data_IF_900400364051
#
_entry.id   IF_900400364051
#
_cell.length_a   1.000
_cell.length_b   1.000
_cell.length_c   1.000
_cell.angle_alpha   90.00
_cell.angle_beta   90.00
_cell.angle_gamma   90.00
#
_symmetry.space_group_name_H-M   'P 1'
#
loop_
_entity.id
_entity.type
_entity.pdbx_description
1 polymer ?
#
# COMPACT_ATOMS: atom_id res chain seq x y z
N UNK A 1 8.94 13.76 -2.09
CA UNK A 1 9.07 12.81 -2.48
C UNK A 1 9.61 12.83 -3.99
N UNK A 2 10.28 12.31 -4.43
CA UNK A 2 10.80 11.78 -6.11
C UNK A 2 9.92 10.98 -6.78
N UNK A 3 9.32 11.35 -7.50
CA UNK A 3 8.46 10.70 -8.61
C UNK A 3 9.55 9.33 -9.73
N UNK A 4 9.58 8.06 -9.25
CA UNK A 4 10.50 7.19 -9.70
C UNK A 4 11.53 7.17 -9.09
N UNK A 5 11.64 7.41 -7.86
CA UNK A 5 12.29 7.48 -7.34
C UNK A 5 14.13 7.40 -7.08
N UNK A 6 14.37 6.30 -6.36
CA UNK A 6 15.91 6.50 -6.50
C UNK A 6 16.40 6.24 -8.33
N UNK A 7 15.54 5.03 -8.81
CA UNK A 7 15.71 3.99 -10.10
C UNK A 7 15.70 5.44 -10.88
N UNK A 8 14.84 6.02 -10.79
CA UNK A 8 14.63 7.04 -11.66
C UNK A 8 15.71 8.03 -11.72
N UNK A 9 15.90 8.90 -10.68
CA UNK A 9 17.10 9.64 -10.67
C UNK A 9 18.24 9.59 -10.94
N UNK A 10 18.82 7.60 -10.86
CA UNK A 10 20.09 7.01 -11.80
C UNK A 10 19.78 7.19 -13.03
N UNK A 11 19.21 6.56 -13.41
CA UNK A 11 18.92 6.47 -14.83
C UNK A 11 18.61 7.92 -15.94
N UNK A 12 18.50 8.96 -14.95
CA UNK A 12 18.51 10.48 -15.78
C UNK A 12 19.61 10.84 -15.37
N UNK A 13 20.88 9.78 -14.95
CA UNK A 13 22.39 10.93 -14.60
C UNK A 13 22.33 12.15 -13.36
N UNK A 14 21.02 12.08 -13.02
CA UNK A 14 21.15 13.01 -11.78
C UNK A 14 22.15 13.33 -10.28
N UNK A 15 22.93 14.18 -9.84
CA UNK A 15 23.75 13.93 -9.30
C UNK A 15 24.23 13.22 -7.93
N UNK A 16 24.83 12.31 -7.64
CA UNK A 16 25.12 11.52 -6.60
C UNK A 16 26.33 11.42 -5.74
N UNK A 17 26.12 11.96 -4.55
CA UNK A 17 26.93 12.14 -3.83
C UNK A 17 27.24 11.01 -2.56
N UNK A 18 28.45 10.53 -2.00
CA UNK A 18 29.13 9.53 -0.91
C UNK A 18 29.08 10.61 0.02
N UNK A 19 29.26 11.34 0.49
CA UNK A 19 29.69 12.40 0.71
C UNK A 19 28.37 12.64 2.64
N UNK A 20 28.87 12.70 3.70
CA UNK A 20 27.87 12.96 4.29
C UNK A 20 28.21 14.60 4.68
N UNK A 21 26.42 14.63 4.70
CA UNK A 21 25.90 16.24 4.60
C UNK A 21 26.47 16.63 5.97
N UNK A 22 26.77 17.73 6.01
CA UNK A 22 27.29 18.65 7.54
C UNK A 22 25.87 19.12 7.83
N UNK A 23 25.17 18.41 9.27
CA UNK A 23 23.93 19.13 9.23
C UNK A 23 24.40 19.92 10.58
N UNK A 24 23.92 21.44 10.79
CA UNK A 24 23.45 21.83 11.94
C UNK A 24 22.83 22.01 12.41
N UNK A 25 22.27 21.26 14.43
CA UNK A 25 21.85 20.71 14.70
C UNK A 25 20.29 22.14 15.33
N UNK A 26 19.32 21.19 15.03
CA UNK A 26 18.02 22.20 15.40
C UNK A 26 17.19 21.20 16.19
N UNK A 27 16.47 22.13 17.14
CA UNK A 27 15.40 21.55 17.91
C UNK A 27 13.94 21.78 16.98
N UNK A 28 13.69 20.49 17.18
CA UNK A 28 12.39 19.52 16.59
C UNK A 28 11.20 19.13 17.41
N UNK A 29 10.37 19.93 17.26
CA UNK A 29 9.02 19.69 18.45
C UNK A 29 8.18 18.71 17.12
N UNK A 30 8.33 17.11 17.39
CA UNK A 30 7.51 16.25 16.98
C UNK A 30 6.03 17.01 17.20
N UNK A 31 5.35 16.52 16.08
CA UNK A 31 3.99 16.85 16.12
C UNK A 31 3.43 15.29 16.03
N UNK A 32 2.45 14.80 17.16
CA UNK A 32 1.34 14.10 17.21
C UNK A 32 1.78 12.65 16.68
N UNK A 33 1.36 11.63 16.80
CA UNK A 33 0.94 10.40 16.00
C UNK A 33 -0.18 10.81 14.92
N UNK A 34 -0.11 10.74 13.84
CA UNK A 34 -1.36 10.95 13.22
C UNK A 34 -2.14 9.79 12.73
N UNK A 35 -2.82 9.64 13.72
CA UNK A 35 -3.57 8.14 13.86
C UNK A 35 -4.71 8.01 12.32
N UNK A 36 -5.26 9.14 11.80
CA UNK A 36 -6.00 9.26 10.77
C UNK A 36 -5.32 8.55 9.48
N UNK A 37 -3.62 8.00 9.38
CA UNK A 37 -3.51 7.59 8.32
C UNK A 37 -3.10 5.93 8.35
N UNK A 38 -3.42 5.66 9.96
CA UNK A 38 -3.45 4.07 10.00
C UNK A 38 -4.54 3.41 10.24
N UNK A 39 -4.99 2.01 9.63
CA UNK A 39 -6.02 1.46 10.21
C UNK A 39 -5.51 0.30 10.63
N UNK A 40 -5.87 -0.23 12.28
CA UNK A 40 -5.78 -1.47 12.86
C UNK A 40 -6.45 -2.68 12.42
N UNK A 41 -6.17 -3.98 12.71
CA UNK A 41 -7.06 -5.13 13.05
C UNK A 41 -8.47 -4.46 12.99
N UNK A 42 -8.77 -3.95 14.06
CA UNK A 42 -10.32 -4.01 14.54
C UNK A 42 -11.28 -3.18 13.48
N UNK A 43 -10.54 -2.11 12.71
CA UNK A 43 -10.92 -1.56 11.19
C UNK A 43 -11.02 -2.79 10.20
N UNK A 44 -10.03 -2.87 10.42
CA UNK A 44 -10.26 -4.40 9.35
C UNK A 44 -11.72 -5.32 9.30
N UNK A 45 -11.89 -5.44 10.76
CA UNK A 45 -13.06 -6.40 11.07
C UNK A 45 -14.25 -5.44 10.64
N UNK A 46 -14.39 -4.76 11.19
CA UNK A 46 -15.12 -3.12 10.35
C UNK A 46 -15.89 -3.18 8.96
N UNK A 47 -14.19 -2.90 8.65
CA UNK A 47 -14.34 -2.88 6.94
C UNK A 47 -15.03 -3.95 6.07
N UNK A 48 -14.78 -5.43 7.07
CA UNK A 48 -15.13 -6.93 6.69
C UNK A 48 -16.70 -6.50 6.43
N UNK A 49 -17.22 -6.00 7.84
CA UNK A 49 -18.68 -5.85 8.12
C UNK A 49 -19.63 -5.22 7.65
N UNK A 50 -18.70 -3.84 7.23
CA UNK A 50 -19.67 -2.66 6.77
C UNK A 50 -19.18 -2.35 5.31
N UNK A 51 -18.72 -3.00 4.71
CA UNK A 51 -18.33 -2.83 3.26
C UNK A 51 -17.45 -1.57 2.74
N UNK A 52 -16.59 -1.60 3.84
CA UNK A 52 -15.64 -0.69 3.29
C UNK A 52 -14.61 -0.72 2.72
N UNK A 53 -13.98 -0.08 0.98
CA UNK A 53 -13.20 -0.72 0.03
C UNK A 53 -11.87 -0.64 0.80
N UNK A 54 -10.98 -2.05 0.23
CA UNK A 54 -9.85 -2.38 0.81
C UNK A 54 -9.20 -2.68 -0.55
N UNK A 55 -7.59 -2.52 -0.81
CA UNK A 55 -7.38 -2.26 -1.93
C UNK A 55 -5.96 -2.97 -1.40
N UNK A 56 -5.63 -4.64 -1.47
CA UNK A 56 -4.59 -5.20 -1.96
C UNK A 56 -3.99 -5.24 -3.23
N UNK A 57 -2.13 -4.46 -2.32
CA UNK A 57 -1.59 -4.26 -3.42
C UNK A 57 -0.72 -5.37 -3.62
N UNK A 58 -0.85 -6.55 -3.15
CA UNK A 58 0.51 -7.47 -3.56
C UNK A 58 -0.07 -8.24 -5.35
N UNK A 59 0.89 -9.10 -6.01
CA UNK A 59 0.70 -9.71 -6.84
C UNK A 59 -0.60 -10.58 -7.05
N UNK A 60 -1.10 -10.56 -7.87
CA UNK A 60 -2.31 -11.39 -8.17
C UNK A 60 -2.22 -12.97 -7.40
N UNK A 61 -1.18 -13.30 -7.38
CA UNK A 61 -0.49 -14.67 -7.25
C UNK A 61 -0.41 -14.36 -5.64
N UNK A 62 -0.20 -13.99 -5.14
CA UNK A 62 -0.73 -13.55 -3.51
C UNK A 62 -1.62 -13.48 -3.19
N UNK A 63 -2.48 -12.45 -3.59
CA UNK A 63 -4.09 -12.29 -3.31
C UNK A 63 -4.73 -13.84 -3.64
N UNK A 64 -4.49 -14.47 -4.86
CA UNK A 64 -5.16 -15.85 -4.94
C UNK A 64 -4.77 -17.04 -4.12
N UNK A 65 -3.82 -16.52 -3.26
CA UNK A 65 -2.96 -17.52 -2.45
C UNK A 65 -2.52 -18.74 -3.34
N UNK A 66 -2.45 -18.73 -4.15
CA UNK A 66 -1.16 -19.62 -4.76
C UNK A 66 0.79 -19.25 -4.18
N UNK A 67 0.78 -18.08 -3.97
CA UNK A 67 2.04 -17.74 -3.03
C UNK A 67 1.58 -16.51 -1.86
N UNK A 68 2.41 -17.45 -1.15
CA UNK A 68 2.40 -16.93 0.42
C UNK A 68 3.17 -15.79 0.67
N UNK A 69 4.35 -15.52 -0.06
CA UNK A 69 5.13 -14.81 -0.11
C UNK A 69 5.91 -14.74 -1.72
N UNK A 70 6.55 -13.71 -2.10
CA UNK A 70 7.93 -13.95 -3.37
C UNK A 70 8.98 -13.97 -2.56
N UNK A 71 9.78 -15.20 -3.33
CA UNK A 71 10.67 -15.80 -3.05
C UNK A 71 11.97 -15.26 -2.78
N UNK A 72 12.24 -15.73 -1.66
CA UNK A 72 13.93 -15.00 -0.82
C UNK A 72 13.23 -14.25 -0.18
N UNK A 73 11.83 -14.07 0.45
CA UNK A 73 11.36 -13.22 1.89
C UNK A 73 11.48 -13.96 2.98
N UNK A 74 11.81 -13.50 4.21
CA UNK A 74 12.25 -14.07 5.28
C UNK A 74 10.42 -13.90 6.14
N UNK A 75 10.05 -13.20 5.72
CA UNK A 75 8.43 -12.99 6.88
C UNK A 75 7.28 -13.44 6.00
N UNK A 76 6.83 -14.49 6.04
CA UNK A 76 5.46 -14.83 5.84
C UNK A 76 4.27 -15.12 6.47
N UNK A 77 3.08 -14.89 5.91
CA UNK A 77 1.69 -15.78 6.80
C UNK A 77 1.92 -16.81 6.74
N UNK A 78 1.13 -17.61 7.63
CA UNK A 78 1.23 -19.38 7.39
C UNK A 78 0.08 -19.70 7.03
N UNK A 79 -0.99 -18.59 5.85
CA UNK A 79 -1.72 -18.86 5.01
C UNK A 79 -1.82 -18.14 4.46
N UNK A 80 -2.65 -18.39 2.67
CA UNK A 80 -2.34 -17.64 1.37
C UNK A 80 -3.80 -17.17 1.57
N UNK A 81 -3.47 -15.89 0.51
CA UNK A 81 -5.23 -15.34 0.11
C UNK A 81 -5.31 -14.11 0.60
N UNK A 82 -6.21 -13.66 0.67
CA UNK A 82 -6.36 -12.23 0.99
C UNK A 82 -7.57 -11.95 2.04
N UNK A 83 -7.82 -11.03 2.42
CA UNK A 83 -8.74 -10.49 3.62
C UNK A 83 -10.25 -10.14 2.63
N UNK A 84 -11.40 -10.38 2.96
CA UNK A 84 -12.42 -10.57 2.41
C UNK A 84 -13.23 -9.32 1.92
N UNK A 85 -13.45 -9.11 1.15
CA UNK A 85 -14.17 -8.01 0.54
C UNK A 85 -12.72 -7.22 -0.32
N UNK A 86 -11.56 -7.50 -0.26
CA UNK A 86 -10.55 -6.51 -1.20
C UNK A 86 -10.43 -6.87 -2.06
N UNK A 87 -9.99 -5.38 -3.08
CA UNK A 87 -10.01 -6.08 -4.48
C UNK A 87 -8.64 -6.03 -4.92
N UNK A 88 -8.01 -6.39 -5.60
CA UNK A 88 -6.56 -6.76 -6.11
C UNK A 88 -5.98 -5.44 -6.61
N UNK A 89 -5.34 -4.17 -6.48
CA UNK A 89 -4.48 -3.66 -7.22
C UNK A 89 -2.97 -3.36 -7.49
N UNK A 90 -2.56 -4.62 -7.94
CA UNK A 90 -1.06 -4.63 -7.90
C UNK A 90 -0.11 -3.41 -7.96
N UNK A 91 0.87 -3.28 -6.97
CA UNK A 91 1.89 -2.02 -7.20
C UNK A 91 2.20 -1.41 -8.50
N UNK A 92 2.80 -2.59 -9.39
CA UNK A 92 3.23 -2.71 -10.38
C UNK A 92 2.24 -2.01 -11.69
N UNK A 93 0.97 -2.48 -11.39
CA UNK A 93 0.17 -1.30 -12.39
C UNK A 93 -0.43 0.16 -12.20
N UNK A 94 0.24 0.53 -11.53
CA UNK A 94 0.00 1.90 -10.74
C UNK A 94 1.20 2.67 -11.33
N UNK A 95 2.34 1.71 -11.80
CA UNK A 95 3.77 2.96 -12.51
C UNK A 95 3.85 2.38 -13.97
N UNK A 96 4.36 3.57 -14.74
CA UNK A 96 5.04 3.73 -15.72
C UNK A 96 6.22 2.74 -15.78
N UNK A 97 7.13 2.41 -17.09
CA UNK A 97 8.17 1.83 -17.21
C UNK A 97 9.07 1.95 -16.29
N UNK A 98 9.44 3.45 -16.77
CA UNK A 98 10.96 4.37 -15.37
C UNK A 98 10.31 4.46 -14.52
N UNK A 99 9.22 3.73 -13.72
CA UNK A 99 8.78 3.46 -11.79
C UNK A 99 8.40 5.09 -11.73
N UNK A 100 7.94 5.94 -12.61
CA UNK A 100 6.83 7.03 -12.45
C UNK A 100 5.81 6.95 -12.31
N UNK A 101 5.34 7.37 -11.62
CA UNK A 101 2.98 7.16 -11.25
C UNK A 101 2.78 7.26 -12.84
N UNK A 102 1.73 6.51 -13.05
CA UNK A 102 0.91 6.79 -14.01
C UNK A 102 -0.14 8.24 -14.24
N UNK A 103 -0.62 8.90 -14.67
CA UNK A 103 -1.74 10.11 -14.66
C UNK A 103 -2.77 9.72 -14.20
N UNK A 104 -2.99 10.78 -13.22
CA UNK A 104 -4.02 11.02 -12.54
C UNK A 104 -5.24 10.42 -12.95
N UNK A 105 -5.57 10.73 -14.51
CA UNK A 105 -6.76 10.23 -15.36
C UNK A 105 -6.80 8.30 -15.38
N UNK A 106 -5.36 7.75 -15.61
CA UNK A 106 -5.24 6.27 -15.74
C UNK A 106 -5.70 6.08 -14.30
N UNK A 107 -4.98 6.62 -13.59
CA UNK A 107 -5.20 6.07 -12.23
C UNK A 107 -6.81 6.11 -11.52
N UNK A 108 -7.27 6.84 -11.49
CA UNK A 108 -9.00 6.94 -11.52
C UNK A 108 -9.86 5.75 -12.46
N UNK A 109 -8.68 5.28 -13.21
CA UNK A 109 -10.04 4.77 -14.32
C UNK A 109 -9.79 3.41 -13.62
N UNK A 110 -8.71 2.97 -13.10
CA UNK A 110 -8.01 2.08 -12.60
C UNK A 110 -8.69 1.62 -10.93
N UNK A 111 -8.42 2.63 -10.38
CA UNK A 111 -9.12 2.86 -8.93
C UNK A 111 -10.39 2.55 -8.75
N UNK A 112 -11.61 2.98 -10.33
CA UNK A 112 -12.72 2.99 -10.19
C UNK A 112 -12.92 1.74 -10.63
N UNK A 113 -12.61 0.96 -11.15
CA UNK A 113 -12.74 -0.25 -11.93
C UNK A 113 -12.40 -1.31 -10.66
N UNK A 114 -11.97 -1.09 -9.53
CA UNK A 114 -11.69 -1.95 -8.37
C UNK A 114 -12.76 -1.31 -7.54
N UNK A 115 -13.68 -0.18 -7.56
CA UNK A 115 -15.16 -0.27 -6.78
C UNK A 115 -14.06 0.78 -5.35
N UNK A 116 -12.99 1.94 -5.60
CA UNK A 116 -12.55 3.17 -5.34
C UNK A 116 -12.65 4.11 -5.76
N UNK A 117 -13.54 5.29 -5.55
CA UNK A 117 -13.62 6.07 -6.27
C UNK A 117 -13.20 7.58 -5.31
N UNK A 118 -12.78 7.67 -3.90
CA UNK A 118 -12.24 8.56 -3.35
C UNK A 118 -13.98 8.74 -2.44
N UNK A 119 -15.10 8.71 -2.61
CA UNK A 119 -15.93 9.23 -2.02
C UNK A 119 -16.34 8.39 -0.59
N UNK A 120 -15.60 7.48 -0.40
CA UNK A 120 -15.78 6.88 0.99
C UNK A 120 -14.62 6.32 1.19
N UNK A 121 -14.48 6.03 2.93
CA UNK A 121 -13.60 5.45 3.51
C UNK A 121 -12.47 4.32 2.55
N UNK A 122 -11.34 4.41 2.68
CA UNK A 122 -10.31 3.55 1.87
C UNK A 122 -9.70 2.83 2.47
N UNK A 123 -9.53 1.50 3.02
CA UNK A 123 -7.95 0.97 3.28
C UNK A 123 -7.23 0.10 2.02
N UNK A 124 -5.75 0.71 2.31
CA UNK A 124 -4.94 0.30 1.61
C UNK A 124 -4.29 -1.18 2.46
N UNK A 125 -3.73 -2.06 2.24
CA UNK A 125 -2.61 -2.80 2.72
C UNK A 125 -1.98 -3.87 1.51
N UNK A 126 -0.81 -4.53 1.94
CA UNK A 126 0.13 -5.56 1.38
C UNK A 126 0.53 -6.46 2.29
N UNK A 127 1.69 -7.20 1.94
CA UNK A 127 2.60 -7.66 3.20
C UNK A 127 2.83 -7.47 4.39
N UNK A 128 3.59 -5.78 4.35
CA UNK A 128 3.95 -5.03 5.82
C UNK A 128 3.90 -4.18 5.73
N UNK A 129 2.82 -3.53 5.56
CA UNK A 129 2.73 -2.30 4.62
C UNK A 129 3.45 -1.23 4.30
N UNK A 130 4.42 -1.82 3.65
CA UNK A 130 5.50 -0.75 2.59
C UNK A 130 5.14 -0.52 1.63
N UNK A 131 4.57 -1.42 0.28
CA UNK A 131 4.01 -1.30 -0.99
C UNK A 131 2.56 -0.30 -0.80
N UNK A 132 1.85 -0.33 0.25
CA UNK A 132 0.66 0.19 0.79
C UNK A 132 0.76 1.47 1.17
N UNK A 133 2.37 1.57 1.45
CA UNK A 133 2.45 2.99 1.82
C UNK A 133 2.48 4.01 0.76
N UNK A 134 3.24 3.40 -0.70
CA UNK A 134 2.94 4.19 -1.90
C UNK A 134 1.71 4.39 -2.17
N UNK A 135 0.69 3.20 -2.35
CA UNK A 135 -0.69 3.59 -2.52
C UNK A 135 -0.97 4.55 -1.81
N UNK A 136 -1.23 4.41 -0.41
CA UNK A 136 -1.68 5.48 0.53
C UNK A 136 -1.72 6.92 -0.10
N UNK A 137 -0.06 7.38 -0.23
CA UNK A 137 0.43 8.65 -0.62
C UNK A 137 -0.75 8.51 -1.86
N UNK A 138 -0.48 7.88 -3.03
CA UNK A 138 -1.00 8.03 -4.43
C UNK A 138 -2.74 8.42 -4.05
N UNK A 139 -3.36 7.56 -3.85
CA UNK A 139 -4.81 7.73 -3.12
C UNK A 139 -5.40 8.97 -2.68
N UNK A 140 -4.28 9.27 -1.70
CA UNK A 140 -4.56 10.40 -0.72
C UNK A 140 -3.68 11.56 -1.32
N UNK A 141 -2.65 11.73 -1.33
CA UNK A 141 -1.36 12.84 -1.90
C UNK A 141 -2.23 13.40 -3.28
N UNK A 142 -1.90 12.50 -4.15
CA UNK A 142 -1.75 12.81 -5.79
C UNK A 142 -3.27 12.60 -6.92
N UNK A 143 -4.27 11.59 -5.77
CA UNK A 143 -5.49 11.46 -6.72
C UNK A 143 -6.67 12.59 -5.31
N UNK A 144 -6.07 12.80 -4.44
CA UNK A 144 -6.97 13.98 -3.72
C UNK A 144 -8.03 13.03 -2.92
N UNK A 145 -8.06 12.14 -2.30
CA UNK A 145 -9.22 11.07 -1.48
C UNK A 145 -8.86 11.46 0.24
N UNK A 146 -9.74 11.71 0.35
CA UNK A 146 -9.66 12.62 2.06
C UNK A 146 -9.82 11.34 3.47
N UNK A 147 -10.23 10.11 2.95
CA UNK A 147 -10.10 9.26 4.16
C UNK A 147 -9.31 7.76 3.91
N UNK A 148 -7.94 8.06 3.75
CA UNK A 148 -7.53 6.65 3.08
C UNK A 148 -6.24 6.68 4.22
N UNK A 149 -6.20 4.96 4.41
CA UNK A 149 -5.65 4.55 5.80
C UNK A 149 -4.67 3.77 4.91
N UNK A 150 -3.91 3.36 5.63
CA UNK A 150 -2.38 2.05 5.50
C UNK A 150 -2.94 0.92 6.74
N UNK A 151 -3.35 0.00 6.42
CA UNK A 151 -3.00 -1.54 7.41
C UNK A 151 -1.94 -1.53 7.35
N UNK A 152 -1.30 -1.22 8.30
CA UNK A 152 0.45 -1.60 8.17
C UNK A 152 1.14 -2.67 8.60
N UNK A 153 -0.01 -3.31 9.96
CA UNK A 153 0.13 -4.81 10.01
C UNK A 153 0.01 -6.21 8.91
N UNK A 154 -0.85 -5.66 7.77
CA UNK A 154 -0.80 -6.31 6.25
C UNK A 154 -0.94 -8.09 6.68
N UNK A 155 -0.61 -8.49 5.35
CA UNK A 155 -1.17 -9.79 5.68
C UNK A 155 0.09 -10.51 6.31
N UNK A 156 1.18 -9.86 6.70
CA UNK A 156 1.73 -11.02 7.81
C UNK A 156 0.84 -10.74 9.54
N UNK A 157 0.19 -9.91 9.56
CA UNK A 157 -0.39 -10.21 10.40
C UNK A 157 -1.74 -10.95 10.64
N UNK A 158 -2.69 -10.17 9.68
CA UNK A 158 -4.19 -11.16 9.43
C UNK A 158 -3.61 -12.34 8.83
N UNK A 159 -2.98 -12.80 7.73
CA UNK A 159 -2.78 -14.16 7.50
C UNK A 159 -2.56 -15.32 8.86
N UNK A 160 -1.76 -14.44 9.90
CA UNK A 160 -1.35 -15.46 11.13
C UNK A 160 -2.28 -15.17 12.17
N UNK A 161 -3.33 -14.43 12.02
CA UNK A 161 -4.17 -14.23 13.02
C UNK A 161 -5.21 -15.62 13.01
N UNK A 162 -5.29 -16.62 14.25
CA UNK A 162 -5.84 -17.31 13.98
C UNK A 162 -7.79 -17.07 14.55
N UNK A 163 -8.40 -17.57 13.39
CA UNK A 163 -9.73 -17.41 13.38
C UNK A 163 -10.04 -16.22 12.25
N UNK A 164 -8.95 -15.34 11.95
CA UNK A 164 -9.30 -14.78 11.15
C UNK A 164 -9.97 -14.81 9.51
N UNK A 165 -11.17 -14.74 8.84
CA UNK A 165 -11.51 -15.00 7.57
C UNK A 165 -10.68 -14.56 6.80
N UNK A 166 -10.78 -15.49 5.51
CA UNK A 166 -10.02 -15.75 4.22
C UNK A 166 -10.55 -15.97 3.47
N UNK A 167 -10.21 -15.13 2.30
CA UNK A 167 -10.85 -15.88 0.94
C UNK A 167 -9.66 -15.73 -0.14
N UNK A 168 -9.84 -17.03 -0.66
CA UNK A 168 -8.87 -17.34 -2.09
C UNK A 168 -9.36 -17.62 -3.30
N UNK A 169 -8.39 -17.08 -4.59
CA UNK A 169 -9.01 -17.27 -6.04
C UNK A 169 -9.02 -16.05 -6.14
N UNK A 170 -9.82 -15.91 -7.41
CA UNK A 170 -9.80 -14.29 -8.27
C UNK A 170 -11.31 -13.48 -7.51
#
# INVERSE_FOLDING_TARGET
>A
VIDGGKGYWVANDYPLSTEEPDFTPREYAARGPFESVRAYKDDIDKAIEEGIPMVDVRSPEEFSGEVIAPEGLNETAQRGGHIPGASNVPIGTTLNEDGTFKSADELRELYGDAGVDGDESTITYCRVGERSSIEWFLLHELLGYDDVRNYDGSWTEWGNLVGAPIETGE
#
